data_IF_993688507297
#
_entry.id   IF_993688507297
#
_cell.length_a   1.000
_cell.length_b   1.000
_cell.length_c   1.000
_cell.angle_alpha   90.00
_cell.angle_beta   90.00
_cell.angle_gamma   90.00
#
_symmetry.space_group_name_H-M   'P 1'
#
loop_
_entity.id
_entity.type
_entity.pdbx_description
1 polymer ?
#
# COMPACT_ATOMS: atom_id res chain seq x y z
N UNK A 1 11.13 4.49 54.91
CA UNK A 1 10.93 5.65 53.65
C UNK A 1 11.56 5.20 52.20
N UNK A 2 12.05 3.79 52.36
CA UNK A 2 12.51 3.23 51.19
C UNK A 2 11.70 2.63 50.26
N UNK A 3 10.44 2.21 50.63
CA UNK A 3 9.62 1.86 49.82
C UNK A 3 8.90 2.55 48.98
N UNK A 4 8.79 4.37 49.29
CA UNK A 4 8.10 5.09 48.32
C UNK A 4 9.15 5.32 47.01
N UNK A 5 10.58 5.34 47.26
CA UNK A 5 11.23 5.74 46.27
C UNK A 5 11.53 4.88 45.27
N UNK A 6 11.09 3.32 44.99
CA UNK A 6 11.18 2.01 43.89
C UNK A 6 10.07 2.50 42.94
N UNK A 7 9.07 3.17 43.20
CA UNK A 7 8.01 3.79 42.03
C UNK A 7 8.59 4.86 41.05
N UNK A 8 8.43 6.09 41.68
CA UNK A 8 8.70 7.03 41.22
C UNK A 8 10.02 7.66 40.23
N UNK A 9 10.80 6.84 40.17
CA UNK A 9 11.91 6.76 38.87
C UNK A 9 11.32 5.97 38.29
N UNK A 10 10.75 4.58 38.06
CA UNK A 10 9.71 4.06 36.88
C UNK A 10 9.23 4.90 36.12
N UNK A 11 8.19 5.71 37.00
CA UNK A 11 6.93 6.68 36.18
C UNK A 11 8.00 7.69 35.50
N UNK A 12 9.23 8.46 36.07
CA UNK A 12 9.87 9.90 35.19
C UNK A 12 10.87 8.88 34.11
N UNK A 13 11.07 7.49 34.08
CA UNK A 13 11.63 7.47 32.81
C UNK A 13 10.33 6.76 32.20
N UNK A 14 9.25 6.11 31.85
CA UNK A 14 8.12 6.12 31.35
C UNK A 14 7.73 7.67 31.06
N UNK A 15 7.48 8.54 31.91
CA UNK A 15 7.10 9.79 31.08
C UNK A 15 8.19 10.58 30.01
N UNK A 16 9.55 10.20 30.59
CA UNK A 16 10.62 10.21 29.27
C UNK A 16 10.49 9.20 28.04
N UNK A 17 10.61 8.44 27.93
CA UNK A 17 10.18 7.40 26.97
C UNK A 17 8.96 8.06 26.03
N UNK A 18 7.78 8.23 26.64
CA UNK A 18 6.39 8.79 25.81
C UNK A 18 7.02 10.21 25.55
N UNK A 19 7.63 10.65 25.95
CA UNK A 19 8.17 12.12 25.27
C UNK A 19 8.55 12.06 24.06
N UNK A 20 9.56 11.34 24.39
CA UNK A 20 10.82 11.33 23.44
C UNK A 20 10.50 10.45 22.36
N UNK A 21 9.75 9.21 22.86
CA UNK A 21 8.89 9.02 21.40
C UNK A 21 7.72 9.72 20.89
N UNK A 22 6.85 10.07 21.64
CA UNK A 22 6.73 11.18 21.18
C UNK A 22 6.80 12.36 19.66
N UNK A 23 7.85 13.11 20.08
CA UNK A 23 8.54 13.78 19.70
C UNK A 23 9.31 12.95 18.25
N UNK A 24 9.82 12.07 18.57
CA UNK A 24 10.32 11.33 16.99
C UNK A 24 9.11 11.17 16.12
N UNK A 25 8.41 10.63 16.66
CA UNK A 25 7.05 10.16 15.64
C UNK A 25 6.75 11.68 15.17
N UNK A 26 6.44 13.11 15.76
CA UNK A 26 5.82 14.29 15.04
C UNK A 26 7.35 14.90 13.95
N UNK A 27 8.39 14.43 14.74
CA UNK A 27 9.41 14.86 13.89
C UNK A 27 9.59 13.95 12.49
N UNK A 28 9.21 12.82 12.79
CA UNK A 28 9.60 12.13 11.11
C UNK A 28 8.50 12.52 10.47
N UNK A 29 7.49 12.16 11.02
CA UNK A 29 5.47 12.91 10.05
C UNK A 29 6.15 14.27 9.23
N UNK A 30 6.75 15.40 10.16
CA UNK A 30 7.19 16.35 9.48
C UNK A 30 8.23 16.27 8.25
N UNK A 31 9.30 15.51 8.42
CA UNK A 31 10.68 15.56 7.76
C UNK A 31 9.58 14.68 6.23
N UNK A 32 9.01 13.78 6.93
CA UNK A 32 8.15 12.59 5.48
C UNK A 32 7.48 13.91 4.84
N UNK A 33 7.07 15.09 5.02
CA UNK A 33 6.28 16.06 4.34
C UNK A 33 6.63 17.10 3.71
N UNK A 34 8.11 17.11 4.07
CA UNK A 34 9.34 17.87 3.05
C UNK A 34 9.13 17.68 1.78
N UNK A 35 9.10 16.05 1.55
CA UNK A 35 9.49 16.01 0.12
C UNK A 35 7.55 14.92 -0.15
N UNK A 36 6.68 14.99 -0.30
CA UNK A 36 5.36 14.29 -0.43
C UNK A 36 5.93 13.57 -1.62
N UNK A 37 6.84 13.56 -2.04
CA UNK A 37 7.12 12.46 -3.96
C UNK A 37 7.91 11.17 -3.01
N UNK A 38 8.74 11.39 -1.48
CA UNK A 38 9.09 10.23 -1.01
C UNK A 38 8.59 9.88 0.69
N UNK A 39 7.26 10.42 0.88
CA UNK A 39 6.74 10.72 2.09
C UNK A 39 7.25 9.20 2.86
N UNK A 40 5.99 8.75 1.59
CA UNK A 40 5.66 7.06 2.37
C UNK A 40 6.69 6.14 2.37
N UNK A 41 7.95 6.39 1.54
CA UNK A 41 9.39 5.56 1.71
C UNK A 41 9.87 6.13 3.03
N UNK A 42 10.12 7.26 3.57
CA UNK A 42 10.45 7.85 4.56
C UNK A 42 10.15 7.44 5.62
N UNK A 43 8.54 6.98 5.42
CA UNK A 43 7.35 6.83 6.70
C UNK A 43 8.28 5.40 7.19
N UNK A 44 7.85 4.53 5.86
CA UNK A 44 7.71 2.93 6.32
C UNK A 44 9.29 2.42 6.53
N UNK A 45 10.65 3.13 5.87
CA UNK A 45 11.78 2.69 6.34
C UNK A 45 11.99 3.34 7.56
N UNK A 46 11.25 3.97 8.51
CA UNK A 46 12.03 4.81 9.85
C UNK A 46 10.98 3.70 10.53
N UNK A 47 9.88 3.87 10.40
CA UNK A 47 9.25 2.74 11.22
C UNK A 47 9.32 1.42 11.36
N UNK A 48 9.88 0.91 10.59
CA UNK A 48 10.58 -0.28 10.43
C UNK A 48 11.95 -0.64 11.18
N UNK A 49 12.70 0.75 11.18
CA UNK A 49 14.01 0.67 11.76
C UNK A 49 13.76 0.97 13.05
N UNK A 50 12.71 1.75 13.76
CA UNK A 50 12.09 1.74 14.57
C UNK A 50 11.84 0.69 15.88
N UNK A 51 10.45 0.03 14.96
CA UNK A 51 10.08 -1.29 15.48
C UNK A 51 11.08 -2.28 15.68
N UNK A 52 12.20 -2.12 14.57
CA UNK A 52 13.33 -3.56 14.26
C UNK A 52 13.89 -3.23 15.92
N UNK A 53 14.47 -1.64 15.95
CA UNK A 53 15.62 -1.29 17.13
C UNK A 53 14.69 -1.19 18.46
N UNK A 54 13.10 -1.59 18.57
CA UNK A 54 12.26 -1.47 19.68
C UNK A 54 12.06 -2.42 20.35
N UNK A 55 12.05 -3.72 19.39
CA UNK A 55 11.29 -4.84 19.62
C UNK A 55 11.56 -5.83 20.99
N UNK A 56 13.18 -5.82 21.29
CA UNK A 56 13.49 -6.67 22.73
C UNK A 56 13.18 -5.48 24.06
N UNK A 57 13.01 -4.36 23.61
CA UNK A 57 13.27 -2.92 24.47
C UNK A 57 11.23 -3.25 25.15
N UNK A 58 10.54 -2.80 24.11
CA UNK A 58 9.17 -3.28 24.20
C UNK A 58 8.53 -4.35 24.72
N UNK A 59 9.25 -5.55 24.51
CA UNK A 59 8.41 -6.60 25.52
C UNK A 59 8.60 -6.76 26.87
N UNK A 60 9.71 -5.79 27.57
CA UNK A 60 10.01 -5.31 28.90
C UNK A 60 9.89 -4.45 29.48
N UNK A 61 9.66 -3.19 28.06
CA UNK A 61 9.00 -2.04 28.85
C UNK A 61 7.95 -1.76 28.28
N UNK A 62 6.29 -1.81 29.43
CA UNK A 62 4.95 -1.70 28.76
C UNK A 62 4.67 -0.21 28.08
N UNK A 63 5.05 0.60 28.89
CA UNK A 63 4.84 1.92 28.08
C UNK A 63 5.64 1.94 27.03
N UNK A 64 7.06 1.28 26.51
CA UNK A 64 7.03 1.43 25.08
C UNK A 64 6.48 0.26 24.07
N UNK A 65 5.25 -0.72 24.43
CA UNK A 65 4.84 -1.37 23.65
C UNK A 65 4.17 -0.70 22.92
N UNK A 66 3.12 0.03 23.68
CA UNK A 66 1.99 1.32 22.78
C UNK A 66 2.54 2.41 21.50
N UNK A 67 4.09 2.32 21.46
CA UNK A 67 4.74 3.06 20.13
C UNK A 67 4.95 2.06 19.77
N UNK A 68 5.60 1.02 19.71
CA UNK A 68 5.84 0.13 19.06
C UNK A 68 4.41 -0.40 17.76
N UNK A 69 3.27 -0.80 18.95
CA UNK A 69 2.09 -0.84 18.16
C UNK A 69 1.76 0.29 16.76
N UNK A 70 1.87 1.47 17.52
CA UNK A 70 1.84 2.84 17.15
C UNK A 70 2.57 2.73 15.38
N UNK A 71 3.93 2.30 15.84
CA UNK A 71 5.25 2.19 14.70
C UNK A 71 4.87 1.19 13.56
N UNK A 72 4.31 0.19 14.47
CA UNK A 72 3.43 -0.76 13.07
C UNK A 72 2.37 -0.40 12.68
N UNK A 73 1.07 0.29 12.98
CA UNK A 73 -0.07 0.94 12.49
C UNK A 73 0.75 1.27 11.23
N UNK A 74 1.40 3.03 11.55
CA UNK A 74 2.40 3.71 10.80
C UNK A 74 3.07 2.72 9.79
N UNK A 75 4.13 1.70 10.08
CA UNK A 75 4.29 1.15 8.55
C UNK A 75 3.60 0.81 7.83
N UNK A 76 2.91 -0.08 8.11
CA UNK A 76 1.89 -0.60 7.39
C UNK A 76 0.94 0.16 6.41
N UNK A 77 0.40 1.37 7.19
CA UNK A 77 -0.59 2.66 6.13
C UNK A 77 0.29 3.28 5.19
N UNK A 78 2.12 3.31 5.96
CA UNK A 78 2.66 3.96 4.84
C UNK A 78 2.94 2.57 2.95
N UNK A 79 3.02 1.58 3.86
CA UNK A 79 3.06 0.39 2.76
C UNK A 79 2.48 0.55 1.69
N UNK A 80 0.97 0.35 2.50
CA UNK A 80 -0.11 0.49 2.20
C UNK A 80 -0.49 1.39 1.13
N UNK A 81 -0.18 2.94 0.85
CA UNK A 81 -0.32 4.23 0.39
C UNK A 81 0.80 4.21 -0.57
N UNK A 82 2.41 3.27 -0.42
CA UNK A 82 3.05 3.30 -1.47
C UNK A 82 3.07 2.75 -2.38
N UNK A 83 2.28 1.47 -2.03
CA UNK A 83 2.03 0.05 -3.12
C UNK A 83 1.28 0.50 -3.83
N UNK A 84 -0.07 1.28 -3.34
CA UNK A 84 -0.95 1.92 -4.40
C UNK A 84 -0.77 2.90 -5.37
N UNK A 85 -0.12 3.66 -4.86
CA UNK A 85 0.61 4.96 -6.02
C UNK A 85 1.62 3.92 -6.78
N UNK A 86 2.15 3.23 -6.67
CA UNK A 86 3.20 2.33 -7.57
C UNK A 86 2.23 1.22 -8.24
N UNK A 87 1.11 1.06 -8.03
CA UNK A 87 0.31 0.05 -8.74
C UNK A 87 -0.64 0.99 -9.98
N UNK A 88 -1.20 2.32 -8.93
CA UNK A 88 -1.89 3.06 -9.91
C UNK A 88 -0.97 3.61 -10.88
N UNK A 89 0.34 3.98 -10.44
CA UNK A 89 1.40 5.03 -11.58
C UNK A 89 1.69 3.85 -13.16
N UNK A 90 1.54 2.52 -12.83
CA UNK A 90 1.65 1.56 -13.50
C UNK A 90 0.48 1.27 -14.63
N UNK A 91 -0.79 1.29 -14.03
CA UNK A 91 -1.94 0.59 -14.60
C UNK A 91 -3.29 1.68 -14.65
N UNK A 92 -2.35 2.77 -14.46
CA UNK A 92 -3.35 3.91 -14.27
C UNK A 92 -4.90 4.17 -15.38
N UNK A 93 -4.45 4.04 -16.59
CA UNK A 93 -5.65 3.88 -17.34
C UNK A 93 -6.44 2.60 -17.13
N UNK A 94 -5.73 1.49 -16.69
CA UNK A 94 -6.82 0.22 -16.34
C UNK A 94 -8.05 0.79 -15.11
N UNK A 95 -7.57 1.45 -14.07
CA UNK A 95 -8.00 1.63 -12.99
C UNK A 95 -8.70 2.88 -13.17
N UNK A 96 -7.94 3.76 -13.89
CA UNK A 96 -9.33 4.69 -14.38
C UNK A 96 -10.51 4.68 -14.93
N UNK A 97 -10.61 3.78 -16.09
CA UNK A 97 -11.15 3.29 -16.84
C UNK A 97 -12.66 2.65 -15.73
N UNK A 98 -12.47 1.64 -15.11
CA UNK A 98 -12.63 1.07 -13.86
C UNK A 98 -13.49 1.69 -13.10
N UNK A 99 -12.70 3.40 -12.12
CA UNK A 99 -13.54 4.00 -11.69
C UNK A 99 -14.54 4.69 -12.16
N UNK A 100 -13.98 5.40 -13.61
CA UNK A 100 -15.44 6.12 -14.53
C UNK A 100 -16.61 4.75 -14.23
N UNK A 101 -16.44 3.67 -14.50
CA UNK A 101 -17.65 2.50 -14.46
C UNK A 101 -18.20 2.59 -13.48
N UNK A 102 -17.48 3.01 -12.26
CA UNK A 102 -17.98 2.51 -10.81
C UNK A 102 -18.79 3.45 -10.36
N UNK A 103 -18.45 4.87 -10.63
CA UNK A 103 -18.91 6.28 -10.76
C UNK A 103 -20.08 6.44 -11.55
N UNK A 104 -20.28 5.91 -12.49
CA UNK A 104 -21.96 5.66 -13.47
C UNK A 104 -22.91 4.93 -12.34
N UNK A 105 -22.38 3.96 -11.81
CA UNK A 105 -23.22 2.76 -11.28
C UNK A 105 -24.06 3.47 -10.44
N UNK A 106 -23.30 4.52 -10.02
CA UNK A 106 -24.31 5.00 -9.46
C UNK A 106 -25.62 5.90 -9.90
N UNK A 107 -25.91 5.85 -10.63
CA UNK A 107 -26.77 6.81 -11.57
C UNK A 107 -27.62 6.41 -12.65
N UNK A 108 -26.81 5.56 -13.40
CA UNK A 108 -26.98 4.83 -14.47
C UNK A 108 -27.62 2.96 -14.44
N UNK A 109 -28.25 1.86 -15.15
CA UNK A 109 -27.96 0.90 -15.13
C UNK A 109 -26.20 0.24 -15.61
N UNK A 110 -25.90 -0.80 -15.13
CA UNK A 110 -24.98 -1.51 -15.87
C UNK A 110 -25.04 -1.97 -17.60
N UNK A 111 -26.05 -2.55 -17.93
CA UNK A 111 -26.80 -1.91 -19.46
C UNK A 111 -26.27 -0.92 -19.71
N UNK A 112 -26.62 0.38 -19.61
CA UNK A 112 -26.51 1.93 -20.41
C UNK A 112 -24.82 2.09 -20.46
N UNK A 113 -24.06 1.46 -19.48
CA UNK A 113 -22.65 1.82 -19.32
C UNK A 113 -22.18 1.77 -20.53
N UNK A 114 -22.59 0.58 -21.74
CA UNK A 114 -21.07 0.81 -23.28
C UNK A 114 -21.37 1.59 -23.86
N UNK A 115 -22.87 2.40 -23.46
CA UNK A 115 -23.16 3.52 -24.56
C UNK A 115 -23.05 4.48 -23.87
N UNK A 116 -22.34 4.73 -22.69
CA UNK A 116 -21.71 6.17 -22.41
C UNK A 116 -20.22 6.50 -23.27
N UNK A 117 -19.95 7.98 -23.22
CA UNK A 117 -18.87 7.99 -24.38
C UNK A 117 -17.75 7.50 -23.72
N UNK A 118 -16.25 6.93 -24.24
CA UNK A 118 -15.38 6.20 -23.66
C UNK A 118 -15.53 5.10 -23.10
N UNK A 119 -16.74 4.57 -22.75
CA UNK A 119 -17.30 3.16 -21.94
C UNK A 119 -17.00 1.91 -23.18
N UNK A 120 -17.34 2.41 -24.28
CA UNK A 120 -17.92 0.91 -25.36
C UNK A 120 -17.10 -0.02 -25.12
N UNK A 121 -17.25 -1.25 -25.84
CA UNK A 121 -16.50 -2.52 -25.74
C UNK A 121 -15.08 -2.13 -26.61
N UNK A 122 -15.23 -1.55 -27.58
CA UNK A 122 -13.53 -1.17 -28.19
C UNK A 122 -12.82 -0.19 -27.06
N UNK A 123 -13.45 0.59 -26.67
CA UNK A 123 -12.49 1.40 -25.14
C UNK A 123 -12.17 0.86 -24.56
N UNK A 124 -13.19 -0.02 -23.96
CA UNK A 124 -12.48 -1.35 -22.82
C UNK A 124 -11.60 -2.53 -23.49
N UNK A 125 -11.36 -2.57 -25.16
CA UNK A 125 -10.14 -3.27 -25.80
C UNK A 125 -9.23 -2.54 -25.85
N UNK A 126 -9.48 -1.43 -26.12
CA UNK A 126 -8.50 -0.44 -26.20
C UNK A 126 -6.94 -0.32 -24.81
N UNK A 127 -8.32 -0.28 -23.61
CA UNK A 127 -7.42 -0.08 -21.98
C UNK A 127 -6.83 -1.41 -21.96
N UNK A 128 -7.71 -2.54 -22.10
CA UNK A 128 -7.14 -4.01 -22.25
C UNK A 128 -5.48 -4.54 -22.78
N UNK A 129 -5.71 -3.55 -24.36
CA UNK A 129 -4.36 -3.64 -24.96
C UNK A 129 -3.54 -2.94 -24.66
N UNK A 130 -3.87 -1.90 -24.04
CA UNK A 130 -2.63 -0.98 -23.64
C UNK A 130 -1.43 -1.37 -21.93
N UNK A 131 -2.76 -1.46 -21.28
CA UNK A 131 -3.01 -2.38 -20.13
C UNK A 131 -1.76 -3.41 -19.45
N UNK A 132 -2.71 -4.45 -20.51
CA UNK A 132 -2.55 -5.87 -20.13
C UNK A 132 -1.48 -6.53 -21.16
N UNK A 133 -1.15 -6.12 -22.27
CA UNK A 133 -0.58 -6.85 -23.75
C UNK A 133 0.95 -7.09 -23.28
N UNK A 134 1.90 -6.13 -22.18
CA UNK A 134 3.07 -6.66 -21.81
C UNK A 134 2.75 -6.61 -20.44
N UNK A 135 2.15 -7.14 -19.53
CA UNK A 135 2.21 -7.18 -18.42
C UNK A 135 2.93 -8.31 -17.68
N UNK A 136 4.19 -9.03 -18.30
CA UNK A 136 5.33 -9.29 -17.63
C UNK A 136 6.53 -7.87 -17.11
N UNK A 137 6.34 -7.15 -18.33
CA UNK A 137 7.05 -5.54 -18.38
C UNK A 137 6.83 -5.06 -17.60
N UNK A 138 5.05 -4.88 -17.09
CA UNK A 138 4.74 -3.68 -16.54
C UNK A 138 4.81 -4.52 -15.10
N UNK A 139 4.90 -5.83 -14.55
CA UNK A 139 5.00 -6.11 -13.04
C UNK A 139 6.57 -5.85 -12.91
N UNK A 140 7.50 -6.02 -13.80
CA UNK A 140 8.91 -6.07 -13.16
C UNK A 140 9.09 -4.25 -13.67
N UNK A 141 8.41 -3.59 -14.14
CA UNK A 141 8.50 -1.91 -13.58
C UNK A 141 8.06 -1.77 -12.51
N UNK A 142 7.13 -2.20 -12.04
CA UNK A 142 6.66 -1.85 -10.34
C UNK A 142 7.81 -2.45 -9.47
N UNK A 143 8.23 -3.97 -9.63
CA UNK A 143 9.40 -4.06 -8.93
C UNK A 143 10.15 -3.33 -8.53
N UNK A 144 10.68 -3.10 -9.88
CA UNK A 144 11.66 -2.02 -9.72
C UNK A 144 11.77 -0.76 -9.12
N UNK A 145 9.97 0.07 -9.65
CA UNK A 145 9.94 0.96 -8.81
C UNK A 145 9.73 1.32 -7.08
N UNK A 146 9.03 0.18 -6.54
CA UNK A 146 9.60 -0.54 -4.83
C UNK A 146 10.72 -0.59 -4.26
N UNK A 147 12.23 -0.92 -5.43
CA UNK A 147 13.74 -1.52 -4.80
C UNK A 147 14.04 0.23 -5.11
N UNK A 148 13.49 1.12 -5.73
CA UNK A 148 14.54 2.27 -6.61
C UNK A 148 14.83 3.41 -5.43
N UNK A 149 14.24 3.43 -4.24
CA UNK A 149 14.47 4.45 -3.24
C UNK A 149 14.51 3.64 -1.95
N UNK A 150 14.36 2.26 -2.05
CA UNK A 150 14.45 1.82 -0.87
C UNK A 150 15.92 1.42 -0.08
N UNK A 151 16.15 1.70 0.99
CA UNK A 151 17.76 2.02 1.75
C UNK A 151 17.75 0.67 1.80
N UNK A 152 16.99 -0.01 2.87
CA UNK A 152 16.48 -1.67 3.11
C UNK A 152 16.16 -2.48 2.60
N UNK A 153 16.91 -3.17 1.67
CA UNK A 153 17.04 -4.10 0.84
C UNK A 153 16.15 -5.25 1.47
N UNK A 154 16.37 -5.39 2.87
CA UNK A 154 15.63 -7.07 3.55
C UNK A 154 14.33 -6.40 4.09
N UNK A 155 13.35 -5.21 3.43
CA UNK A 155 11.82 -5.00 3.46
C UNK A 155 11.22 -5.06 2.38
N UNK A 156 11.78 -5.17 0.85
CA UNK A 156 11.58 -5.07 -0.30
C UNK A 156 10.74 -6.56 -0.22
N UNK A 157 11.11 -7.78 -0.05
CA UNK A 157 10.73 -9.31 0.34
C UNK A 157 8.98 -9.07 0.59
N UNK A 158 9.45 -8.55 1.79
CA UNK A 158 7.57 -8.20 2.10
C UNK A 158 6.52 -7.48 1.61
N UNK A 159 7.40 -6.26 1.16
CA UNK A 159 7.12 -5.19 0.38
C UNK A 159 6.33 -6.20 -1.08
N UNK A 160 7.20 -6.71 -1.39
CA UNK A 160 6.60 -7.01 -2.87
C UNK A 160 5.80 -8.11 -2.41
N UNK A 161 5.55 -9.06 -1.59
CA UNK A 161 4.20 -9.67 -1.33
C UNK A 161 2.99 -9.30 -1.00
N UNK A 162 2.67 -7.83 -0.44
CA UNK A 162 2.01 -7.26 -0.41
C UNK A 162 1.78 -6.81 -1.65
N UNK A 163 2.60 -6.65 -2.61
CA UNK A 163 2.61 -5.43 -3.96
C UNK A 163 1.70 -6.13 -4.88
N UNK A 164 1.83 -7.52 -4.99
CA UNK A 164 1.34 -8.65 -5.34
C UNK A 164 -0.17 -8.93 -5.33
N UNK A 165 -0.32 -9.13 -3.76
CA UNK A 165 -1.90 -9.20 -3.06
C UNK A 165 -2.43 -8.18 -3.34
N UNK A 166 -2.14 -6.58 -3.19
CA UNK A 166 -3.10 -5.31 -3.80
C UNK A 166 -3.17 -5.40 -5.06
N UNK A 167 -2.15 -5.74 -6.21
CA UNK A 167 -2.87 -6.15 -7.27
C UNK A 167 -3.38 -6.37 -7.46
N UNK A 168 -3.80 -7.80 -7.35
CA UNK A 168 -4.49 -8.71 -7.57
C UNK A 168 -6.15 -8.61 -6.94
N UNK A 169 -6.34 -8.24 -5.52
CA UNK A 169 -7.40 -7.80 -5.27
C UNK A 169 -7.92 -6.46 -6.17
N UNK A 170 -7.22 -5.59 -6.52
CA UNK A 170 -7.69 -4.73 -7.24
C UNK A 170 -7.79 -5.23 -8.85
N UNK A 171 -7.51 -5.83 -8.97
CA UNK A 171 -7.52 -6.39 -10.76
C UNK A 171 -8.52 -7.17 -10.34
N UNK A 172 -8.58 -8.45 -9.20
CA UNK A 172 -10.29 -8.76 -8.67
C UNK A 172 -11.21 -8.30 -9.60
N UNK A 173 -11.85 -6.68 -8.12
CA UNK A 173 -12.78 -5.69 -8.85
C UNK A 173 -12.88 -5.51 -10.23
N UNK A 174 -11.98 -5.09 -10.72
CA UNK A 174 -11.87 -4.63 -12.12
C UNK A 174 -12.59 -5.82 -13.04
N UNK A 175 -11.93 -7.39 -12.56
CA UNK A 175 -12.76 -8.44 -13.84
C UNK A 175 -14.08 -8.86 -13.24
N UNK A 176 -14.58 -8.12 -12.15
CA UNK A 176 -15.79 -8.30 -11.60
C UNK A 176 -16.70 -7.31 -12.73
N UNK A 177 -16.14 -6.70 -12.13
CA UNK A 177 -16.85 -4.91 -13.33
C UNK A 177 -16.97 -5.26 -14.58
N UNK A 178 -16.11 -5.64 -15.23
CA UNK A 178 -16.06 -6.04 -16.59
C UNK A 178 -16.83 -7.15 -17.03
N UNK A 179 -16.91 -8.63 -16.31
CA UNK A 179 -18.06 -9.38 -16.45
C UNK A 179 -19.51 -9.15 -16.10
N UNK A 180 -19.65 -8.26 -14.98
CA UNK A 180 -20.90 -7.75 -15.15
C UNK A 180 -21.30 -6.21 -16.62
N UNK A 181 -20.60 -5.80 -16.99
CA UNK A 181 -21.23 -4.97 -17.78
C UNK A 181 -20.59 -5.18 -19.30
N UNK A 182 -19.59 -5.79 -19.46
CA UNK A 182 -19.26 -6.48 -20.96
C UNK A 182 -19.09 -8.21 -20.86
N UNK A 183 -20.20 -8.76 -20.67
CA UNK A 183 -20.17 -10.32 -20.73
C UNK A 183 -19.69 -10.69 -21.74
N UNK A 184 -19.65 -10.03 -23.30
CA UNK A 184 -19.11 -10.74 -24.35
C UNK A 184 -17.54 -10.83 -24.05
N UNK A 185 -16.78 -9.66 -23.54
CA UNK A 185 -15.46 -9.46 -23.39
C UNK A 185 -14.46 -11.00 -22.34
N UNK A 186 -13.54 -11.35 -22.88
CA UNK A 186 -12.53 -12.24 -22.52
C UNK A 186 -11.67 -11.23 -21.67
N UNK A 187 -11.49 -11.47 -20.64
CA UNK A 187 -9.38 -10.56 -20.02
C UNK A 187 -9.09 -12.06 -19.54
N UNK A 188 -7.82 -11.34 -19.32
CA UNK A 188 -7.06 -12.82 -18.30
C UNK A 188 -7.84 -12.89 -17.46
N UNK A 189 -8.01 -14.30 -16.73
CA UNK A 189 -8.59 -14.29 -15.62
C UNK A 189 -7.79 -14.18 -14.25
N UNK A 190 -8.39 -13.89 -12.92
CA UNK A 190 -7.12 -13.89 -11.58
C UNK A 190 -6.71 -14.91 -11.39
N UNK A 191 -6.95 -15.77 -11.94
CA UNK A 191 -5.92 -17.10 -11.75
C UNK A 191 -4.45 -17.31 -12.63
N UNK A 192 -5.04 -16.71 -13.80
CA UNK A 192 -3.99 -16.13 -14.69
C UNK A 192 -2.84 -15.32 -13.82
N UNK A 193 -3.52 -13.99 -13.91
CA UNK A 193 -2.41 -13.19 -12.93
C UNK A 193 -1.65 -13.75 -11.81
N UNK A 194 -2.39 -14.45 -11.07
CA UNK A 194 -1.77 -15.13 -10.01
C UNK A 194 -0.99 -15.41 -9.90
N UNK A 195 -1.09 -16.78 -11.50
CA UNK A 195 -0.01 -17.77 -11.67
C UNK A 195 1.30 -16.92 -12.30
N UNK A 196 0.99 -15.71 -12.99
CA UNK A 196 1.75 -14.71 -13.50
C UNK A 196 3.41 -14.27 -12.42
N UNK A 197 2.19 -13.88 -11.42
CA UNK A 197 3.06 -12.84 -9.97
C UNK A 197 3.38 -14.11 -9.21
N UNK A 198 2.90 -15.31 -9.47
CA UNK A 198 3.78 -16.93 -8.67
C UNK A 198 4.89 -16.92 -9.46
N UNK A 199 5.24 -16.47 -10.35
CA UNK A 199 6.63 -16.94 -11.67
C UNK A 199 7.49 -15.90 -11.68
N UNK A 200 7.04 -14.48 -10.81
CA UNK A 200 8.23 -13.47 -10.71
C UNK A 200 8.80 -13.43 -9.38
#
# INVERSE_FOLDING_TARGET
>A
MEQYIQGQSRDLVDQAYTKFVSIMFVTLEKIAQADPKYADIVLLENYAAFQNSLYDLANVVSTLAKFYHQASEAYEQACTRHINVIIYVQFERLFQFARKIEELMYTITPEEIPFQLGLSKMDLRKTLKSSLSNIEKSISNIYRRLQKNLTSEELLPSLWEKCKKEFLDKYESFALLVAKIYPSENIPSVAEMKQLLASM
#
